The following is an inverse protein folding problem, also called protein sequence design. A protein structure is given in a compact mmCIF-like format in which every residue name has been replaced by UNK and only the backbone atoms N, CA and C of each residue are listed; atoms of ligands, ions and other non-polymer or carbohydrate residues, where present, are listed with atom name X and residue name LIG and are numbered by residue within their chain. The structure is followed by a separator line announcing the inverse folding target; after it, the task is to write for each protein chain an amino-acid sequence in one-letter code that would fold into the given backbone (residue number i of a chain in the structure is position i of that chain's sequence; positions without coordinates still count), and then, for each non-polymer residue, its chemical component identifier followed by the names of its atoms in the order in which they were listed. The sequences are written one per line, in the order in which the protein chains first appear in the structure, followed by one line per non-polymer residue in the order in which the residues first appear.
data_IF_997402870904
#
_entry.id   IF_997402870904
#
_cell.length_a   1.000
_cell.length_b   1.000
_cell.length_c   1.000
_cell.angle_alpha   90.00
_cell.angle_beta   90.00
_cell.angle_gamma   90.00
#
_symmetry.space_group_name_H-M   'P 1'
#
loop_
_entity.id
_entity.type
_entity.pdbx_description
1 polymer ?
#
# COMPACT_ATOMS: atom_id res chain seq x y z
N UNK A 1 6.25 -20.11 -3.81
CA UNK A 1 5.23 -18.54 -3.82
C UNK A 1 4.81 -18.51 -2.37
N UNK A 2 5.45 -17.42 -2.11
CA UNK A 2 5.71 -17.02 -0.44
C UNK A 2 4.72 -15.94 -0.21
N UNK A 3 3.95 -15.70 0.29
CA UNK A 3 2.86 -14.90 0.68
C UNK A 3 2.78 -14.13 2.45
N UNK A 4 3.05 -12.91 2.42
CA UNK A 4 3.25 -12.05 3.09
C UNK A 4 2.13 -11.12 3.76
N UNK A 5 2.08 -10.66 4.90
CA UNK A 5 0.92 -10.15 5.52
C UNK A 5 1.96 -8.56 6.03
N UNK A 6 1.53 -7.43 5.46
CA UNK A 6 2.22 -6.28 6.31
C UNK A 6 0.90 -5.52 7.00
N UNK A 7 1.19 -5.32 8.46
CA UNK A 7 0.19 -4.82 9.24
C UNK A 7 0.32 -3.67 9.25
N UNK A 8 -0.74 -2.50 9.17
CA UNK A 8 -0.34 -1.08 9.14
C UNK A 8 -1.22 -1.14 10.30
N UNK A 9 -0.50 -0.29 11.86
CA UNK A 9 -1.25 -0.29 13.30
C UNK A 9 -0.80 0.92 13.18
N UNK A 10 -2.27 2.06 13.85
CA UNK A 10 -2.23 3.09 14.19
C UNK A 10 -1.32 4.19 13.27
N UNK A 11 -1.32 4.30 11.56
CA UNK A 11 -0.59 5.29 10.23
C UNK A 11 -0.96 6.40 11.25
N UNK A 12 -0.34 7.78 11.36
CA UNK A 12 -0.74 9.07 11.56
C UNK A 12 -0.40 9.68 10.28
N UNK A 13 -1.67 9.24 8.86
CA UNK A 13 -1.68 10.44 8.24
C UNK A 13 -1.76 12.10 8.32
N UNK A 14 -1.29 12.64 7.97
CA UNK A 14 -1.66 14.20 7.83
C UNK A 14 -1.89 14.77 6.73
N UNK A 15 -1.98 16.13 7.09
CA UNK A 15 -2.75 16.82 6.32
C UNK A 15 -2.30 17.23 4.84
N UNK A 16 -1.54 16.02 4.16
CA UNK A 16 -0.85 16.75 2.86
C UNK A 16 -1.70 15.82 1.75
N UNK A 17 -1.61 16.56 0.48
CA UNK A 17 -2.00 16.24 -0.38
C UNK A 17 -1.60 15.02 -1.44
N UNK A 18 -0.33 15.03 -0.62
CA UNK A 18 0.75 13.96 -1.74
C UNK A 18 1.35 12.86 -0.59
N UNK A 19 0.54 11.54 -0.43
CA UNK A 19 1.24 10.74 0.42
C UNK A 19 0.84 9.49 0.09
N UNK A 20 2.52 8.71 0.43
CA UNK A 20 1.49 7.33 0.02
C UNK A 20 1.52 6.33 1.27
N UNK A 21 0.24 5.74 1.08
CA UNK A 21 -0.14 5.21 2.55
C UNK A 21 0.66 3.90 2.69
N UNK A 22 1.38 2.93 1.25
CA UNK A 22 2.46 2.25 1.55
C UNK A 22 2.27 2.32 -0.08
N UNK A 23 4.16 1.82 -0.08
CA UNK A 23 4.60 1.34 -1.08
C UNK A 23 5.59 0.31 -1.65
N UNK A 24 5.19 -0.84 -2.35
CA UNK A 24 5.78 -2.42 -2.18
C UNK A 24 6.46 -1.68 -3.28
N UNK A 25 7.71 -2.09 -3.00
CA UNK A 25 9.39 -2.19 -4.41
C UNK A 25 9.28 -3.90 -4.10
N UNK A 26 9.26 -4.10 -5.34
CA UNK A 26 9.81 -5.72 -5.99
C UNK A 26 10.97 -5.79 -5.90
N UNK A 27 11.33 -7.15 -5.77
CA UNK A 27 13.12 -7.04 -5.58
C UNK A 27 13.58 -7.47 -7.07
N UNK A 28 14.77 -7.52 -7.41
CA UNK A 28 15.63 -7.66 -8.86
C UNK A 28 15.40 -8.44 -9.52
N UNK A 29 15.25 -9.93 -8.69
CA UNK A 29 15.04 -11.01 -9.10
C UNK A 29 13.88 -11.70 -9.21
N UNK A 30 12.86 -11.38 -8.58
CA UNK A 30 11.33 -11.71 -8.57
C UNK A 30 10.54 -10.83 -8.82
N UNK A 31 9.04 -11.21 -9.47
CA UNK A 31 8.07 -10.27 -9.34
C UNK A 31 7.02 -10.63 -8.91
N UNK A 32 6.55 -9.66 -7.63
CA UNK A 32 5.83 -9.62 -6.23
C UNK A 32 3.95 -9.63 -7.39
N UNK A 33 3.30 -10.07 -6.64
CA UNK A 33 1.30 -9.93 -6.52
C UNK A 33 0.89 -9.51 -5.73
N UNK A 34 0.13 -8.42 -6.12
CA UNK A 34 -0.60 -7.55 -4.83
C UNK A 34 -2.20 -8.79 -4.77
N UNK A 35 -2.15 -9.33 -3.49
CA UNK A 35 -3.13 -10.12 -3.05
C UNK A 35 -4.37 -9.52 -2.62
N UNK A 36 -3.77 -8.22 -1.96
CA UNK A 36 -5.06 -7.45 -1.74
C UNK A 36 -4.47 -6.38 -0.46
N UNK A 37 -5.73 -5.59 -0.37
CA UNK A 37 -5.38 -4.79 1.06
C UNK A 37 -6.72 -4.07 1.99
N UNK A 38 -6.73 -4.14 2.71
CA UNK A 38 -8.08 -3.16 3.60
C UNK A 38 -7.31 -2.12 4.78
N UNK A 39 -8.14 -1.30 4.96
CA UNK A 39 -7.76 -0.18 5.41
C UNK A 39 -9.01 0.50 6.41
N UNK A 40 -9.00 0.79 7.72
CA UNK A 40 -9.86 1.45 8.54
C UNK A 40 -9.69 2.93 9.35
N UNK A 41 -10.42 3.93 9.50
CA UNK A 41 -10.02 5.21 9.77
C UNK A 41 -10.58 5.22 11.22
N UNK A 42 -10.24 5.71 11.86
CA UNK A 42 -10.35 6.01 13.47
C UNK A 42 -11.69 7.26 13.39
N UNK A 43 -11.82 7.95 12.32
CA UNK A 43 -13.07 8.88 12.36
C UNK A 43 -14.05 8.51 12.37
N UNK A 44 -15.04 9.27 13.43
CA UNK A 44 -16.32 9.15 13.65
C UNK A 44 -17.25 10.24 12.82
N UNK A 45 -17.04 11.07 11.51
CA UNK A 45 -17.74 11.70 10.69
C UNK A 45 -17.09 11.18 9.33
N UNK A 46 -18.11 11.45 8.38
CA UNK A 46 -17.56 11.02 7.02
C UNK A 46 -16.73 12.34 6.53
N UNK A 47 -15.64 11.59 6.26
CA UNK A 47 -14.41 12.35 5.49
C UNK A 47 -14.56 11.97 4.18
N UNK A 48 -14.35 11.97 3.04
CA UNK A 48 -14.09 11.56 1.84
C UNK A 48 -12.62 11.96 1.57
N UNK A 49 -11.83 11.01 1.53
CA UNK A 49 -10.72 10.75 0.68
C UNK A 49 -10.35 10.28 -0.40
N UNK A 50 -9.63 10.71 -1.60
CA UNK A 50 -9.18 10.07 -2.95
C UNK A 50 -7.83 8.99 -2.73
N UNK A 51 -8.11 8.28 -3.06
CA UNK A 51 -6.80 7.22 -2.79
C UNK A 51 -7.04 6.56 -4.40
N UNK A 52 -5.66 6.46 -5.00
CA UNK A 52 -5.23 6.05 -6.35
C UNK A 52 -4.08 5.14 -5.89
N UNK A 53 -4.11 3.39 -6.81
CA UNK A 53 -3.48 2.44 -6.73
C UNK A 53 -2.32 3.03 -7.90
N UNK A 54 -1.00 3.40 -7.65
CA UNK A 54 0.02 4.21 -9.01
C UNK A 54 1.28 2.87 -9.09
N UNK A 55 1.78 3.22 -10.11
CA UNK A 55 3.24 2.48 -10.39
C UNK A 55 4.01 3.56 -10.37
N UNK A 56 5.25 3.65 -9.70
CA UNK A 56 6.07 4.89 -9.43
C UNK A 56 7.62 4.65 -10.23
N UNK A 57 8.07 5.57 -10.78
CA UNK A 57 9.66 5.47 -11.28
C UNK A 57 10.83 5.78 -10.20
N UNK A 58 10.30 5.96 -9.06
CA UNK A 58 11.59 6.10 -8.03
C UNK A 58 10.25 6.07 -6.70
N UNK A 59 11.35 5.54 -6.06
CA UNK A 59 10.98 5.13 -4.16
C UNK A 59 10.39 6.75 -3.70
N UNK A 60 9.74 6.92 -2.58
CA UNK A 60 10.13 8.15 -1.99
C UNK A 60 10.71 7.90 -0.45
N UNK A 61 11.27 9.33 -0.05
CA UNK A 61 11.65 9.10 0.75
C UNK A 61 11.35 9.41 2.29
N UNK A 62 10.36 9.78 1.94
CA UNK A 62 9.39 10.42 3.60
C UNK A 62 8.85 9.28 4.16
N UNK A 63 9.04 8.20 4.12
CA UNK A 63 8.27 6.62 4.68
C UNK A 63 9.15 6.06 5.52
N UNK A 64 8.44 4.98 6.67
CA UNK A 64 9.21 4.16 7.27
C UNK A 64 9.64 2.86 6.87
N UNK A 65 9.97 1.55 7.17
CA UNK A 65 10.43 0.49 6.40
C UNK A 65 8.46 -0.12 7.07
N UNK A 66 7.76 -1.38 6.47
CA UNK A 66 7.26 -1.96 7.14
C UNK A 66 7.63 -3.16 7.27
N UNK A 67 7.13 -4.03 8.42
CA UNK A 67 7.63 -5.16 8.91
C UNK A 67 6.83 -6.34 8.04
N UNK A 68 7.11 -6.88 6.76
CA UNK A 68 6.69 -8.30 6.41
C UNK A 68 6.21 -9.29 7.00
N UNK A 69 5.54 -9.72 7.25
CA UNK A 69 5.15 -11.34 7.95
C UNK A 69 4.66 -12.46 7.30
N UNK A 70 5.52 -13.51 7.57
CA UNK A 70 5.21 -14.18 6.25
C UNK A 70 3.89 -14.97 6.98
N UNK A 71 3.16 -15.78 6.18
CA UNK A 71 1.72 -16.29 6.32
C UNK A 71 1.85 -17.35 6.40
N UNK A 72 2.95 -17.87 6.03
CA UNK A 72 3.34 -19.97 7.16
C UNK A 72 4.63 -19.62 7.22
N UNK A 73 4.95 -20.78 8.24
CA UNK A 73 6.62 -20.66 9.05
C UNK A 73 7.51 -21.13 8.38
N UNK A 74 7.50 -21.35 7.08
CA UNK A 74 8.01 -21.96 6.19
C UNK A 74 8.06 -21.15 4.94
N UNK A 75 7.89 -20.24 4.61
CA UNK A 75 8.39 -18.95 3.61
C UNK A 75 9.66 -18.53 3.81
N UNK A 76 9.85 -18.59 2.93
CA UNK A 76 11.67 -17.97 2.31
C UNK A 76 11.33 -16.43 3.08
N UNK A 77 12.54 -16.42 3.10
CA UNK A 77 13.34 -15.17 3.29
C UNK A 77 12.44 -14.18 2.00
N UNK A 78 11.51 -12.70 2.58
CA UNK A 78 11.15 -11.90 2.06
C UNK A 78 12.07 -11.05 0.99
N UNK A 79 12.10 -11.19 -0.05
CA UNK A 79 12.80 -9.60 -0.67
C UNK A 79 12.26 -8.50 -1.47
N UNK A 80 10.78 -8.32 -1.27
CA UNK A 80 10.12 -7.47 -1.40
C UNK A 80 10.03 -6.09 0.01
N UNK A 81 10.31 -5.14 -0.72
CA UNK A 81 10.43 -4.05 0.55
C UNK A 81 8.81 -3.19 0.77
N UNK A 82 8.63 -3.21 1.83
CA UNK A 82 7.19 -2.39 2.19
C UNK A 82 7.68 -0.47 2.92
N UNK A 83 7.45 0.38 2.47
CA UNK A 83 7.62 1.26 2.84
C UNK A 83 5.91 1.87 3.31
N UNK A 84 5.38 2.13 4.78
CA UNK A 84 4.43 2.97 5.10
C UNK A 84 4.75 4.29 5.27
N UNK A 85 3.46 5.10 5.33
CA UNK A 85 3.09 6.30 5.34
C UNK A 85 4.11 7.07 4.57
N UNK A 86 4.87 6.81 3.14
CA UNK A 86 5.89 7.83 2.78
C UNK A 86 5.21 9.14 2.41
N UNK A 87 5.86 10.29 3.11
CA UNK A 87 5.00 11.83 2.78
C UNK A 87 6.17 12.35 1.72
N UNK A 88 7.05 11.94 0.91
CA UNK A 88 7.65 12.24 -0.17
C UNK A 88 8.10 10.84 -1.04
N UNK A 89 6.60 11.23 -1.70
CA UNK A 89 6.70 10.18 -2.81
C UNK A 89 7.48 10.25 -4.07
N UNK A 90 7.55 9.18 -4.83
CA UNK A 90 8.51 9.21 -5.62
C UNK A 90 8.18 9.77 -6.85
N UNK A 91 8.52 9.78 -8.17
CA UNK A 91 7.98 10.17 -9.40
C UNK A 91 6.82 9.36 -9.71
N UNK A 92 5.36 10.06 -9.64
CA UNK A 92 4.37 9.18 -10.30
C UNK A 92 4.04 8.78 -11.70
N UNK A 93 4.00 7.42 -11.59
CA UNK A 93 4.16 7.10 -13.46
C UNK A 93 2.02 7.00 -13.74
N UNK A 94 2.01 5.45 -14.01
CA UNK A 94 0.56 4.99 -14.70
C UNK A 94 -0.72 4.89 -13.08
N UNK A 95 -1.27 5.65 -13.69
CA UNK A 95 -2.73 5.63 -12.25
C UNK A 95 -3.56 3.97 -12.84
N UNK A 96 -3.32 3.21 -11.94
CA UNK A 96 -4.21 2.15 -12.15
C UNK A 96 -5.77 1.43 -11.81
N UNK A 97 -5.93 2.44 -10.48
CA UNK A 97 -7.41 2.31 -9.90
C UNK A 97 -7.34 3.53 -9.11
N UNK A 98 -8.86 3.93 -9.07
CA UNK A 98 -9.07 5.38 -8.14
C UNK A 98 -10.46 5.48 -7.03
N UNK A 99 -10.06 5.95 -6.15
CA UNK A 99 -11.42 5.64 -5.11
C UNK A 99 -11.93 6.48 -4.40
N UNK A 100 -12.80 7.00 -4.45
CA UNK A 100 -13.25 7.70 -3.58
C UNK A 100 -13.73 7.28 -2.18
N UNK A 101 -13.51 7.51 -0.99
CA UNK A 101 -13.16 6.44 0.22
C UNK A 101 -13.80 7.23 1.60
N UNK A 102 -14.92 6.65 2.00
CA UNK A 102 -15.61 7.04 3.42
C UNK A 102 -14.83 6.67 4.21
N UNK A 103 -14.49 7.52 4.89
CA UNK A 103 -13.80 6.94 6.30
C UNK A 103 -14.50 6.08 7.33
N UNK A 104 -15.57 6.04 6.76
CA UNK A 104 -16.66 5.48 7.75
C UNK A 104 -16.92 3.85 7.61
N UNK A 105 -16.56 3.42 6.52
CA UNK A 105 -16.62 2.36 6.41
C UNK A 105 -15.17 1.79 5.93
N UNK A 106 -14.66 0.39 5.97
CA UNK A 106 -13.57 -0.10 5.66
C UNK A 106 -13.62 0.01 3.86
N UNK A 107 -11.83 0.36 3.43
CA UNK A 107 -11.89 0.17 2.16
C UNK A 107 -11.20 -1.46 1.87
N UNK A 108 -11.79 -1.78 1.25
CA UNK A 108 -10.89 -3.12 0.93
C UNK A 108 -11.05 -3.65 -0.86
N UNK A 109 -9.90 -3.47 -0.57
CA UNK A 109 -9.72 -4.29 -2.05
C UNK A 109 -9.26 -5.55 -2.25
N UNK A 110 -9.92 -6.79 -2.41
CA UNK A 110 -9.60 -7.71 -2.89
C UNK A 110 -9.82 -8.61 -4.02
N UNK A 111 -8.72 -8.66 -5.06
CA UNK A 111 -9.04 -8.80 -6.69
C UNK A 111 -9.61 -10.67 -6.50
N UNK A 112 -10.36 -11.11 -7.73
CA UNK A 112 -10.50 -12.05 -8.21
C UNK A 112 -8.64 -13.12 -8.40
N UNK A 113 -8.04 -14.55 -8.73
CA UNK A 113 -6.60 -14.69 -8.64
C UNK A 113 -6.60 -14.10 -10.06
N UNK A 114 -7.16 -13.48 -11.18
CA UNK A 114 -7.07 -13.35 -12.55
C UNK A 114 -7.01 -12.14 -12.87
N UNK A 115 -7.58 -10.97 -11.63
CA UNK A 115 -7.59 -9.80 -11.52
C UNK A 115 -6.33 -9.02 -10.67
N UNK A 116 -5.68 -10.11 -9.80
CA UNK A 116 -4.52 -9.63 -9.15
C UNK A 116 -3.32 -9.35 -10.08
N UNK A 117 -2.95 -7.73 -9.61
CA UNK A 117 -2.14 -6.95 -10.04
C UNK A 117 -0.44 -7.39 -9.81
N UNK A 118 0.63 -7.68 -10.92
CA UNK A 118 1.71 -8.15 -10.87
C UNK A 118 2.16 -7.17 -11.01
N UNK A 119 3.38 -7.04 -10.11
CA UNK A 119 4.62 -6.03 -10.24
C UNK A 119 5.72 -6.40 -10.67
N UNK A 120 6.02 -5.70 -11.81
CA UNK A 120 7.65 -6.35 -12.24
C UNK A 120 8.58 -6.36 -11.62
N UNK A 121 9.82 -7.23 -11.81
CA UNK A 121 10.85 -7.20 -10.97
C UNK A 121 11.50 -5.44 -10.92
N UNK A 122 12.12 -5.34 -9.77
CA UNK A 122 12.51 -3.72 -9.85
C UNK A 122 11.39 -2.51 -9.65
N UNK A 123 10.11 -3.17 -9.86
CA UNK A 123 8.83 -2.41 -10.09
C UNK A 123 8.45 -2.18 -8.78
N UNK A 124 7.87 -0.31 -8.48
CA UNK A 124 7.10 -0.39 -7.65
C UNK A 124 5.64 0.10 -7.87
N UNK A 125 5.04 0.05 -6.76
CA UNK A 125 3.61 0.27 -6.57
C UNK A 125 3.07 0.88 -6.01
N UNK A 126 2.56 2.04 -5.12
CA UNK A 126 2.00 2.35 -4.30
C UNK A 126 0.48 2.97 -4.43
N UNK A 127 -0.28 2.57 -3.18
CA UNK A 127 -1.29 3.38 -2.24
C UNK A 127 -1.44 5.13 -2.28
N UNK A 128 -1.45 6.09 -3.45
CA UNK A 128 -1.37 7.27 -3.02
C UNK A 128 -2.45 8.20 -2.66
N UNK A 129 -3.14 8.76 -1.54
CA UNK A 129 -3.72 9.91 -1.61
C UNK A 129 -3.01 11.06 -2.19
N UNK A 130 -4.14 11.97 -2.88
CA UNK A 130 -4.15 12.54 -3.64
C UNK A 130 -4.93 13.79 -3.27
N UNK A 131 -5.78 13.75 -1.80
CA UNK A 131 -6.21 14.54 -1.31
C UNK A 131 -6.06 14.70 0.39
N UNK A 132 -5.43 15.48 1.00
CA UNK A 132 -5.09 15.39 2.05
C UNK A 132 -6.10 15.68 2.92
N UNK A 133 -6.25 15.01 4.20
CA UNK A 133 -7.19 14.87 5.04
C UNK A 133 -7.45 15.92 6.26
N UNK A 134 -8.63 16.31 6.69
CA UNK A 134 -9.27 17.29 6.97
C UNK A 134 -8.49 17.86 8.30
N UNK A 135 -7.47 17.01 8.47
CA UNK A 135 -6.95 16.83 9.94
C UNK A 135 -6.06 15.57 10.18
N UNK A 136 -4.62 15.34 10.97
CA UNK A 136 -4.57 14.40 10.93
C UNK A 136 -5.38 13.09 11.35
N UNK A 137 -5.43 11.70 10.72
CA UNK A 137 -5.93 10.92 10.96
C UNK A 137 -5.52 9.73 11.20
N UNK A 138 -5.67 8.91 12.25
CA UNK A 138 -4.90 7.16 12.28
C UNK A 138 -6.02 6.62 11.50
N UNK A 139 -5.12 6.11 10.61
CA UNK A 139 -4.89 4.66 9.73
C UNK A 139 -4.61 3.39 10.23
N UNK A 140 -5.86 2.42 10.24
CA UNK A 140 -4.87 0.99 10.44
C UNK A 140 -5.48 -0.07 9.43
N UNK A 141 -4.73 -1.10 9.58
CA UNK A 141 -5.13 -2.10 8.11
C UNK A 141 -4.70 -3.04 8.11
N UNK A 142 -4.15 -3.43 6.66
CA UNK A 142 -3.18 -4.61 6.16
C UNK A 142 -3.34 -4.42 4.80
N UNK A 143 -1.94 -5.12 4.34
CA UNK A 143 -1.57 -5.47 3.06
C UNK A 143 -0.59 -6.94 2.71
N UNK A 144 -1.69 -7.64 1.94
CA UNK A 144 -0.89 -9.03 1.36
C UNK A 144 -0.30 -8.98 -0.04
N UNK A 145 0.78 -9.30 -0.22
CA UNK A 145 1.53 -9.88 -1.53
C UNK A 145 1.79 -10.96 -1.76
N UNK A 146 2.42 -11.89 -2.56
CA UNK A 146 2.75 -12.83 -3.15
C UNK A 146 4.10 -12.96 -4.28
N UNK A 147 5.70 -13.57 -3.22
CA UNK A 147 6.41 -13.53 -4.52
C UNK A 147 6.75 -14.48 -5.30
N UNK A 148 6.63 -14.45 -6.53
CA UNK A 148 6.39 -15.36 -7.51
C UNK A 148 7.70 -16.39 -8.34
N UNK A 149 8.89 -15.60 -7.78
CA UNK A 149 10.47 -16.34 -8.12
C UNK A 149 11.32 -16.36 -6.82
#
# INVERSE_FOLDING_TARGET
MSVYTVPFDNLSVTNDSDQDIFQITAPADAAVKLVGFEFYSATTTDERVRLRLVRRSTAGSGGAGAVEVPATGTSAAVGTAVVQLNTTPGTIGDILLAWYWSQLSPLTYAPIPEGMIVIPPSGILALNLETAVASTRNWSGWLKFAELG
#
